data_IF_326235318038
#
_entry.id   IF_326235318038
#
_cell.length_a   1.000
_cell.length_b   1.000
_cell.length_c   1.000
_cell.angle_alpha   90.00
_cell.angle_beta   90.00
_cell.angle_gamma   90.00
#
_symmetry.space_group_name_H-M   'P 1'
#
loop_
_entity.id
_entity.type
_entity.pdbx_description
1 polymer ?
#
# COMPACT_ATOMS: atom_id res chain seq x y z
N UNK A 1 -29.71 -26.05 18.17
CA UNK A 1 -29.16 -24.63 17.63
C UNK A 1 -29.42 -25.02 16.08
N UNK A 2 -30.51 -24.67 15.01
CA UNK A 2 -30.27 -25.27 13.92
C UNK A 2 -29.65 -25.16 12.74
N UNK A 3 -29.14 -25.33 11.69
CA UNK A 3 -28.06 -24.80 10.54
C UNK A 3 -28.49 -23.34 9.88
N UNK A 4 -27.54 -22.87 9.68
CA UNK A 4 -26.87 -21.55 8.80
C UNK A 4 -27.76 -21.28 7.24
N UNK A 5 -28.07 -20.25 6.87
CA UNK A 5 -27.85 -19.72 5.69
C UNK A 5 -27.58 -19.04 4.98
N UNK A 6 -26.29 -18.73 4.41
CA UNK A 6 -25.09 -17.64 3.84
C UNK A 6 -26.13 -16.97 2.84
N UNK A 7 -26.54 -16.11 2.09
CA UNK A 7 -26.53 -15.40 0.89
C UNK A 7 -25.36 -14.70 0.30
N UNK A 8 -24.48 -15.30 -0.03
CA UNK A 8 -23.58 -14.19 -0.71
C UNK A 8 -23.62 -13.76 -2.40
N UNK A 9 -24.14 -12.30 -2.41
CA UNK A 9 -24.63 -11.25 -3.43
C UNK A 9 -23.57 -10.41 -3.54
N UNK A 10 -22.34 -10.12 -3.77
CA UNK A 10 -21.43 -9.68 -4.57
C UNK A 10 -21.95 -9.31 -5.67
N UNK A 11 -22.53 -7.90 -5.23
CA UNK A 11 -22.78 -7.25 -6.50
C UNK A 11 -22.00 -6.41 -6.88
N UNK A 12 -21.81 -6.38 -8.28
CA UNK A 12 -20.38 -5.52 -8.85
C UNK A 12 -19.67 -4.20 -8.95
N UNK A 13 -18.81 -3.61 -8.53
CA UNK A 13 -18.38 -2.45 -9.00
C UNK A 13 -18.05 -2.21 -10.36
N UNK A 14 -18.17 -1.45 -11.38
CA UNK A 14 -17.51 -1.21 -12.48
C UNK A 14 -16.24 -0.80 -12.29
N UNK A 15 -15.27 -1.93 -13.44
CA UNK A 15 -13.70 -1.44 -13.93
C UNK A 15 -14.22 -0.56 -15.20
N UNK A 16 -13.99 0.56 -14.90
CA UNK A 16 -13.71 1.65 -15.76
C UNK A 16 -12.34 1.27 -16.14
N UNK A 17 -12.04 0.62 -17.55
CA UNK A 17 -10.93 0.62 -18.51
C UNK A 17 -11.58 0.13 -19.85
N UNK A 18 -11.86 1.44 -20.88
CA UNK A 18 -11.81 1.56 -22.03
C UNK A 18 -10.48 2.05 -22.50
N UNK A 19 -9.76 1.50 -22.89
CA UNK A 19 -9.14 1.74 -24.40
C UNK A 19 -10.26 1.87 -25.47
N UNK A 20 -10.53 3.06 -26.36
CA UNK A 20 -11.00 2.96 -27.65
C UNK A 20 -9.91 2.55 -28.51
N UNK A 21 -10.54 1.67 -29.32
CA UNK A 21 -10.03 1.42 -30.21
C UNK A 21 -9.84 2.04 -31.21
N UNK A 22 -8.27 2.03 -32.27
CA UNK A 22 -8.03 2.03 -33.55
C UNK A 22 -7.06 1.61 -34.37
N UNK A 23 -7.41 0.60 -34.61
CA UNK A 23 -6.45 -0.67 -35.56
C UNK A 23 -6.46 0.24 -36.80
N UNK A 24 -5.54 0.75 -37.58
CA UNK A 24 -5.40 1.25 -38.96
C UNK A 24 -4.84 -0.14 -39.39
N UNK A 25 -5.16 0.01 -40.96
CA UNK A 25 -4.28 -1.08 -42.24
C UNK A 25 -5.71 -2.24 -42.30
N UNK A 26 -6.39 -2.97 -43.28
CA UNK A 26 -6.19 -2.52 -44.90
C UNK A 26 -7.60 -2.58 -45.29
N UNK A 27 -7.99 -1.83 -46.01
CA UNK A 27 -8.88 -2.16 -47.31
C UNK A 27 -9.06 -1.06 -48.62
N UNK A 28 -8.44 -1.98 -49.34
CA UNK A 28 -7.59 -1.09 -51.16
C UNK A 28 -8.69 -1.02 -51.60
N UNK A 29 -9.18 0.37 -52.47
CA UNK A 29 -9.65 0.65 -53.76
C UNK A 29 -11.55 0.82 -54.00
N UNK A 30 -11.59 1.27 -55.16
CA UNK A 30 -11.64 2.48 -55.32
C UNK A 30 -12.55 3.29 -55.28
N UNK A 31 -12.68 5.06 -56.11
CA UNK A 31 -13.15 5.87 -56.96
C UNK A 31 -14.51 6.12 -56.65
N UNK A 32 -15.12 7.09 -55.70
CA UNK A 32 -16.43 7.96 -55.90
C UNK A 32 -15.89 9.26 -55.71
N UNK A 33 -16.39 10.00 -56.49
CA UNK A 33 -16.18 11.61 -56.37
C UNK A 33 -17.21 11.99 -55.89
N UNK A 34 -17.59 12.73 -54.70
CA UNK A 34 -18.05 13.51 -54.01
C UNK A 34 -17.35 14.63 -52.87
N UNK A 35 -17.58 16.31 -53.33
CA UNK A 35 -16.38 17.16 -52.62
C UNK A 35 -17.49 16.65 -50.70
N UNK A 36 -16.50 16.38 -50.46
CA UNK A 36 -16.69 16.28 -49.01
C UNK A 36 -15.60 17.40 -48.07
N UNK A 37 -16.86 18.31 -48.03
CA UNK A 37 -16.57 20.16 -47.61
C UNK A 37 -16.04 19.30 -46.16
N UNK A 38 -14.67 19.19 -45.61
CA UNK A 38 -14.28 18.53 -44.72
C UNK A 38 -13.97 19.70 -43.55
N UNK A 39 -14.80 20.27 -42.93
CA UNK A 39 -14.54 21.47 -41.71
C UNK A 39 -13.87 20.91 -40.82
N UNK A 40 -12.97 21.71 -41.27
CA UNK A 40 -11.31 21.01 -40.38
C UNK A 40 -12.09 21.94 -38.50
N UNK A 41 -12.51 21.56 -37.69
CA UNK A 41 -12.96 21.90 -36.25
C UNK A 41 -11.48 21.34 -35.59
N UNK A 42 -10.30 22.71 -35.76
CA UNK A 42 -8.98 22.03 -35.13
C UNK A 42 -9.68 22.10 -33.08
N UNK A 43 -9.92 21.07 -33.10
CA UNK A 43 -9.66 21.00 -31.55
C UNK A 43 -8.55 21.14 -30.61
N UNK A 44 -8.87 22.40 -29.97
CA UNK A 44 -7.97 23.20 -29.26
C UNK A 44 -8.33 22.13 -28.08
N UNK A 45 -7.11 21.35 -28.35
CA UNK A 45 -6.86 20.36 -26.94
C UNK A 45 -6.53 21.84 -25.87
N UNK A 46 -7.03 22.26 -24.80
CA UNK A 46 -6.67 23.03 -24.00
C UNK A 46 -5.85 22.48 -22.61
N UNK A 47 -4.57 22.54 -23.02
CA UNK A 47 -3.59 21.57 -21.93
C UNK A 47 -4.52 22.55 -20.73
N UNK A 48 -4.49 21.98 -19.57
CA UNK A 48 -4.90 22.44 -18.45
C UNK A 48 -3.94 23.04 -17.99
N UNK A 49 -4.08 24.40 -16.79
CA UNK A 49 -3.13 24.98 -16.39
C UNK A 49 -1.99 24.21 -15.44
N UNK A 50 -0.70 24.30 -16.12
CA UNK A 50 0.43 23.35 -14.91
C UNK A 50 0.20 24.26 -13.84
N UNK A 51 -0.71 23.18 -13.29
CA UNK A 51 -0.61 23.03 -11.88
C UNK A 51 0.52 23.57 -10.60
N UNK A 52 0.15 24.31 -9.89
CA UNK A 52 1.64 24.47 -9.39
C UNK A 52 2.04 23.29 -8.56
N UNK A 53 3.52 23.27 -8.34
CA UNK A 53 3.75 21.78 -7.80
C UNK A 53 3.15 22.09 -6.16
N UNK A 54 2.72 20.66 -6.18
CA UNK A 54 1.69 20.75 -4.79
C UNK A 54 2.87 20.56 -3.38
N UNK A 55 2.49 21.37 -2.66
CA UNK A 55 3.19 21.46 -1.25
C UNK A 55 2.19 20.86 -0.56
N UNK A 56 3.20 19.37 0.03
CA UNK A 56 2.47 18.36 1.16
C UNK A 56 3.70 18.57 2.34
N UNK A 57 2.64 18.83 3.25
CA UNK A 57 2.78 18.88 4.93
C UNK A 57 2.67 17.13 5.40
N UNK A 58 3.88 16.17 5.75
CA UNK A 58 3.00 15.23 6.83
C UNK A 58 3.37 15.29 8.43
N UNK A 59 2.46 15.27 9.28
CA UNK A 59 2.20 15.34 10.74
C UNK A 59 2.19 14.15 11.24
N UNK A 60 3.66 13.64 11.27
CA UNK A 60 4.58 12.65 12.06
C UNK A 60 5.47 11.77 11.49
N UNK A 61 6.50 11.30 11.95
CA UNK A 61 7.60 10.70 11.51
C UNK A 61 7.78 9.41 12.62
N UNK A 62 6.46 8.84 12.53
CA UNK A 62 6.51 7.36 12.95
C UNK A 62 6.54 6.22 12.05
N UNK A 63 5.67 5.70 11.36
CA UNK A 63 5.21 4.40 10.43
C UNK A 63 4.57 4.87 9.46
N UNK A 64 4.08 5.81 9.53
CA UNK A 64 2.82 6.31 8.01
C UNK A 64 3.87 7.48 7.80
N UNK A 65 4.14 8.24 8.13
CA UNK A 65 4.75 9.46 7.54
C UNK A 65 5.77 8.85 6.75
N UNK A 66 6.95 7.98 7.20
CA UNK A 66 7.92 8.25 5.87
C UNK A 66 7.60 7.28 5.03
N UNK A 67 6.65 6.09 5.29
CA UNK A 67 6.50 5.44 3.73
C UNK A 67 5.53 6.41 3.16
N UNK A 68 4.81 7.27 3.63
CA UNK A 68 3.87 8.19 2.40
C UNK A 68 5.02 9.04 1.92
N UNK A 69 5.95 9.32 2.60
CA UNK A 69 6.49 10.55 2.06
C UNK A 69 7.70 9.82 0.87
N UNK A 70 8.01 8.66 1.37
CA UNK A 70 8.74 7.56 -0.07
C UNK A 70 7.65 7.24 -1.16
N UNK A 71 6.63 7.31 -0.84
CA UNK A 71 5.62 7.00 -1.76
C UNK A 71 5.47 8.72 -2.79
N UNK A 72 5.41 9.86 -2.22
CA UNK A 72 4.89 11.07 -2.96
C UNK A 72 6.05 11.27 -3.56
N UNK A 73 7.51 10.94 -2.93
CA UNK A 73 9.12 11.38 -3.72
C UNK A 73 8.89 10.40 -4.97
N UNK A 74 8.24 8.86 -4.76
CA UNK A 74 8.60 8.16 -6.22
C UNK A 74 7.71 9.31 -7.45
N UNK A 75 6.59 9.47 -6.88
CA UNK A 75 5.62 10.35 -7.48
C UNK A 75 6.31 11.69 -8.05
N UNK A 76 7.22 12.38 -7.39
CA UNK A 76 7.61 13.67 -8.19
C UNK A 76 7.38 14.92 -6.93
N UNK A 77 6.55 13.96 -5.94
CA UNK A 77 6.24 15.27 -4.99
C UNK A 77 7.15 15.57 -3.46
N UNK A 78 7.58 16.82 -3.61
CA UNK A 78 8.82 16.75 -2.39
C UNK A 78 7.69 17.19 -1.27
N UNK A 79 7.49 16.16 -0.22
CA UNK A 79 6.93 16.29 1.17
C UNK A 79 7.71 17.01 2.11
N UNK A 80 7.23 17.78 3.42
CA UNK A 80 8.01 17.71 4.11
C UNK A 80 7.32 17.00 5.65
N UNK A 81 8.19 16.59 6.65
CA UNK A 81 7.80 15.68 7.44
C UNK A 81 7.63 16.93 8.71
N UNK A 82 7.04 16.82 9.34
CA UNK A 82 6.97 17.07 11.02
C UNK A 82 6.58 16.34 11.38
N UNK A 83 7.48 16.40 13.14
CA UNK A 83 7.62 15.32 14.10
C UNK A 83 7.48 16.25 15.86
N UNK A 84 6.64 16.00 16.51
CA UNK A 84 6.73 16.41 17.22
C UNK A 84 8.10 15.99 18.78
N UNK A 85 8.22 14.70 18.38
CA UNK A 85 8.89 14.26 19.26
C UNK A 85 10.58 14.62 18.39
N UNK A 86 11.57 15.19 19.77
CA UNK A 86 12.82 15.06 19.39
C UNK A 86 13.89 14.21 18.92
N UNK A 87 13.63 13.16 19.32
CA UNK A 87 13.96 11.69 18.74
C UNK A 87 13.03 10.60 18.68
N UNK A 88 13.54 9.54 18.23
CA UNK A 88 12.38 8.33 18.36
C UNK A 88 12.18 7.61 19.25
N UNK A 89 11.18 7.39 19.71
CA UNK A 89 11.28 6.47 20.71
C UNK A 89 11.79 5.00 21.02
N UNK A 90 12.04 4.67 22.15
CA UNK A 90 12.78 3.28 22.21
C UNK A 90 12.05 2.11 22.51
N UNK A 91 10.83 2.77 23.19
CA UNK A 91 9.48 1.68 23.32
C UNK A 91 8.78 1.43 22.54
N UNK A 92 7.85 0.88 23.00
CA UNK A 92 6.10 0.86 22.30
C UNK A 92 5.72 -0.81 22.68
N UNK A 93 4.47 -0.54 21.95
CA UNK A 93 3.18 -1.39 21.97
C UNK A 93 4.45 -2.77 20.50
N UNK A 94 4.05 -4.10 20.60
CA UNK A 94 3.86 -4.99 19.72
C UNK A 94 3.10 -4.89 18.26
N UNK A 95 3.84 -4.99 17.04
CA UNK A 95 2.74 -4.64 15.84
C UNK A 95 2.68 -6.06 15.28
N UNK A 96 1.52 -6.54 14.79
CA UNK A 96 1.51 -7.24 13.61
C UNK A 96 1.09 -6.94 12.19
N UNK A 97 1.80 -7.53 11.33
CA UNK A 97 2.15 -7.54 9.76
C UNK A 97 1.59 -8.64 9.15
N UNK A 98 0.63 -8.24 9.13
CA UNK A 98 -0.87 -9.14 8.31
C UNK A 98 -0.93 -9.05 6.99
N UNK A 99 -2.14 -9.69 6.02
CA UNK A 99 -2.29 -9.37 4.82
C UNK A 99 -1.65 -8.42 3.89
N UNK A 100 -2.41 -7.74 3.44
CA UNK A 100 -1.85 -6.52 2.27
C UNK A 100 -0.46 -5.96 3.03
N UNK A 101 -0.52 -5.66 4.05
CA UNK A 101 1.05 -4.69 4.54
C UNK A 101 2.17 -5.71 4.64
N UNK A 102 1.82 -7.22 4.47
CA UNK A 102 3.03 -7.91 4.15
C UNK A 102 3.52 -7.73 2.40
N UNK A 103 2.13 -8.04 1.72
CA UNK A 103 2.62 -7.92 0.44
C UNK A 103 3.06 -6.02 0.02
N UNK A 104 2.85 -5.58 0.95
CA UNK A 104 3.55 -3.84 0.61
C UNK A 104 4.86 -4.07 0.97
N UNK A 105 5.36 -4.89 2.46
CA UNK A 105 6.63 -4.09 2.55
C UNK A 105 7.45 -4.97 1.59
N UNK A 106 7.16 -6.13 0.91
CA UNK A 106 7.76 -6.97 0.10
C UNK A 106 8.24 -6.39 -1.36
N UNK A 107 7.13 -5.46 -1.74
CA UNK A 107 6.94 -4.17 -2.79
C UNK A 107 7.81 -3.39 -2.55
N UNK A 108 7.92 -2.97 -1.03
CA UNK A 108 8.88 -2.17 -1.03
C UNK A 108 10.30 -2.43 -0.77
N UNK A 109 10.53 -3.47 -0.75
CA UNK A 109 12.04 -4.28 -0.67
C UNK A 109 12.68 -4.19 0.93
N UNK A 110 11.80 -4.16 1.93
CA UNK A 110 11.82 -4.15 3.02
C UNK A 110 11.62 -5.35 4.07
N UNK A 111 11.02 -6.63 3.29
CA UNK A 111 10.46 -7.76 4.12
C UNK A 111 11.56 -8.30 5.09
N UNK A 112 13.04 -8.28 4.54
CA UNK A 112 14.54 -8.58 4.92
C UNK A 112 14.33 -7.78 6.48
N UNK A 113 14.62 -6.50 6.01
CA UNK A 113 14.82 -5.90 7.28
C UNK A 113 13.76 -6.07 8.29
N UNK A 114 12.55 -5.86 7.92
CA UNK A 114 11.53 -5.72 9.01
C UNK A 114 11.45 -7.54 9.67
N UNK A 115 11.87 -8.23 8.80
CA UNK A 115 12.27 -9.65 9.30
C UNK A 115 13.44 -9.62 10.75
N UNK A 116 14.24 -9.13 9.93
CA UNK A 116 15.06 -9.00 11.23
C UNK A 116 14.93 -8.32 11.89
N UNK A 117 14.03 -7.34 12.21
CA UNK A 117 13.98 -6.76 13.38
C UNK A 117 12.60 -7.58 14.52
N UNK A 118 11.86 -8.50 14.00
CA UNK A 118 10.94 -8.66 14.79
C UNK A 118 11.70 -9.77 15.84
N UNK A 119 10.12 -9.61 16.79
CA UNK A 119 10.73 -10.26 18.20
C UNK A 119 11.04 -11.72 18.33
N UNK A 120 10.82 -12.61 16.72
CA UNK A 120 11.02 -13.70 16.94
C UNK A 120 10.40 -14.89 17.83
N UNK A 121 9.77 -14.86 18.27
CA UNK A 121 8.65 -15.64 19.20
C UNK A 121 8.38 -16.87 18.50
N UNK A 122 8.46 -17.60 19.42
CA UNK A 122 8.37 -19.13 18.69
C UNK A 122 6.91 -20.16 19.10
N UNK A 123 5.58 -19.20 19.49
CA UNK A 123 4.42 -19.53 20.00
C UNK A 123 3.80 -19.03 21.93
N UNK A 124 2.83 -19.55 21.79
CA UNK A 124 2.50 -19.32 23.37
C UNK A 124 2.43 -20.63 24.52
N UNK A 125 2.41 -20.49 25.27
CA UNK A 125 2.43 -21.39 26.18
C UNK A 125 0.86 -20.76 27.35
N UNK A 126 -0.18 -21.45 27.40
CA UNK A 126 -0.72 -21.07 28.52
C UNK A 126 -0.54 -21.83 30.00
N UNK A 127 -0.38 -21.63 30.96
CA UNK A 127 0.05 -21.82 32.21
C UNK A 127 -1.32 -21.70 33.12
N UNK A 128 -0.99 -22.64 34.14
CA UNK A 128 -1.82 -22.72 35.60
C UNK A 128 -1.38 -21.94 36.45
N UNK A 129 -1.89 -21.68 37.59
CA UNK A 129 -0.84 -20.90 38.67
C UNK A 129 0.08 -21.73 39.79
N UNK A 130 0.10 -22.86 39.34
CA UNK A 130 1.31 -23.46 39.63
C UNK A 130 2.24 -23.36 38.15
N UNK A 131 2.33 -22.97 37.38
CA UNK A 131 3.32 -23.02 36.14
C UNK A 131 3.23 -24.01 34.97
N UNK A 132 2.25 -24.64 35.27
CA UNK A 132 2.36 -25.96 34.25
C UNK A 132 1.55 -25.87 32.79
N UNK A 133 2.35 -26.19 31.64
CA UNK A 133 1.33 -26.01 30.67
C UNK A 133 0.56 -26.39 30.33
N UNK A 134 -1.07 -25.82 30.19
CA UNK A 134 -2.11 -26.46 29.83
C UNK A 134 -2.35 -26.84 28.17
N UNK A 135 -1.48 -25.85 27.45
CA UNK A 135 -1.74 -25.63 25.88
C UNK A 135 -0.21 -25.15 25.54
N UNK A 136 -0.34 -25.60 24.42
CA UNK A 136 0.90 -24.55 23.22
C UNK A 136 0.84 -24.69 22.08
N UNK A 137 0.19 -23.61 21.77
CA UNK A 137 0.08 -22.82 20.82
C UNK A 137 1.01 -22.63 19.48
N UNK A 138 1.78 -23.01 18.68
CA UNK A 138 2.31 -22.53 17.67
C UNK A 138 2.85 -21.41 16.95
N UNK A 139 2.94 -20.68 16.62
CA UNK A 139 3.18 -19.34 15.73
C UNK A 139 2.12 -19.66 14.63
N UNK A 140 0.95 -18.71 14.96
CA UNK A 140 0.06 -18.43 14.19
C UNK A 140 -1.40 -19.32 14.48
N UNK A 141 -1.08 -19.91 15.25
CA UNK A 141 -2.11 -20.56 15.94
C UNK A 141 -2.96 -19.67 17.92
N UNK A 142 -2.24 -18.63 17.75
CA UNK A 142 -2.07 -17.86 19.18
C UNK A 142 -2.46 -16.43 19.13
N UNK A 143 -1.79 -16.09 19.86
CA UNK A 143 -1.17 -14.55 19.45
C UNK A 143 0.12 -14.22 19.16
N UNK A 144 1.02 -14.96 18.23
CA UNK A 144 2.30 -15.40 18.55
C UNK A 144 1.85 -15.04 16.95
N UNK A 145 2.57 -13.95 16.17
CA UNK A 145 2.57 -14.26 14.62
C UNK A 145 4.25 -14.30 14.44
N UNK A 146 4.10 -14.74 12.76
CA UNK A 146 5.45 -14.41 12.30
C UNK A 146 6.10 -13.09 12.00
N UNK A 147 5.41 -12.53 11.34
CA UNK A 147 5.83 -10.94 10.99
C UNK A 147 5.34 -10.23 13.01
N UNK A 148 5.85 -10.34 13.76
CA UNK A 148 6.04 -9.51 15.02
C UNK A 148 6.67 -8.43 15.36
N UNK A 149 6.98 -7.54 15.53
CA UNK A 149 7.54 -6.60 15.68
C UNK A 149 7.38 -5.13 16.34
N UNK A 150 8.27 -4.89 17.59
CA UNK A 150 8.10 -3.96 18.55
C UNK A 150 8.10 -2.20 17.71
N UNK A 151 7.23 -1.47 18.09
CA UNK A 151 6.59 -0.03 17.02
C UNK A 151 8.01 0.59 16.90
N UNK A 152 8.93 0.95 17.68
CA UNK A 152 9.69 1.62 17.59
C UNK A 152 11.52 1.00 16.72
N UNK A 153 11.11 -0.24 16.55
CA UNK A 153 12.14 -0.81 15.47
C UNK A 153 11.37 -0.41 14.66
N UNK A 154 10.00 -1.20 14.35
CA UNK A 154 9.45 -0.50 12.55
C UNK A 154 9.18 0.87 12.22
N UNK A 155 9.46 1.60 13.37
CA UNK A 155 9.48 3.31 12.73
C UNK A 155 10.75 3.47 12.63
N UNK A 156 11.99 2.67 12.98
CA UNK A 156 13.54 2.92 12.56
C UNK A 156 13.79 2.06 11.47
N UNK A 157 12.80 1.53 10.51
CA UNK A 157 12.70 0.54 9.83
C UNK A 157 12.10 1.86 8.85
N UNK A 158 11.31 2.15 8.51
CA UNK A 158 10.37 2.95 8.13
C UNK A 158 11.35 4.36 7.90
N UNK A 159 11.73 5.23 8.63
CA UNK A 159 12.79 6.34 8.57
C UNK A 159 13.87 6.35 7.70
N UNK A 160 14.02 4.63 7.77
CA UNK A 160 15.65 4.46 6.97
C UNK A 160 15.06 4.86 5.25
N UNK A 161 13.78 4.63 5.11
CA UNK A 161 13.59 4.42 3.36
C UNK A 161 13.20 6.27 3.09
N UNK A 162 13.40 6.99 3.99
CA UNK A 162 13.62 8.74 3.51
C UNK A 162 14.77 9.04 3.53
N UNK A 163 15.84 8.46 4.13
CA UNK A 163 17.23 8.72 3.80
C UNK A 163 18.08 8.39 3.28
N UNK A 164 18.04 7.27 2.09
CA UNK A 164 18.33 6.79 0.64
C UNK A 164 17.64 7.43 -0.35
#
# INVERSE_FOLDING_TARGET
>A
MPAGRFRLQLRQRSTRRSPFVSLFSLFSLPLCTSRFLVLSTSFHFLTAPAMAPARVLISGSGIAGPIVAMQLARAGVRPTIVERASSLRTAGQTLDINGFARELIRKLGTEEAIRAACTGEKGTHIVDTAHRIRASLPVGFGPTNEYEIVRHRLCKVSRALVRA
#
